data_IF_631883191855
#
_entry.id   IF_631883191855
#
_cell.length_a   1.000
_cell.length_b   1.000
_cell.length_c   1.000
_cell.angle_alpha   90.00
_cell.angle_beta   90.00
_cell.angle_gamma   90.00
#
_symmetry.space_group_name_H-M   'P 1'
#
loop_
_entity.id
_entity.type
_entity.pdbx_description
1 polymer ?
#
# COMPACT_ATOMS: atom_id res chain seq x y z
N UNK A 1 -6.92 -11.04 -32.58
CA UNK A 1 -7.36 -10.10 -32.03
C UNK A 1 -6.09 -9.16 -31.33
N UNK A 2 -5.63 -8.23 -32.12
CA UNK A 2 -4.32 -7.69 -31.39
C UNK A 2 -4.33 -7.10 -30.47
N UNK A 3 -3.35 -7.08 -29.07
CA UNK A 3 -3.42 -6.70 -28.30
C UNK A 3 -2.85 -5.20 -27.97
N UNK A 4 -2.50 -4.90 -28.93
CA UNK A 4 -1.97 -3.79 -29.40
C UNK A 4 -3.33 -3.18 -29.72
N UNK A 5 -4.83 -3.47 -29.87
CA UNK A 5 -5.70 -2.74 -30.59
C UNK A 5 -6.44 -2.29 -28.88
N UNK A 6 -6.22 -2.97 -28.00
CA UNK A 6 -6.50 -2.44 -27.06
C UNK A 6 -5.74 -1.94 -26.17
N UNK A 7 -5.06 -1.41 -26.34
CA UNK A 7 -3.74 -0.41 -26.11
C UNK A 7 -3.67 0.84 -26.27
N UNK A 8 -4.60 1.08 -27.99
CA UNK A 8 -4.57 2.31 -28.14
C UNK A 8 -5.90 3.65 -27.40
N UNK A 9 -5.69 4.94 -26.88
CA UNK A 9 -6.10 5.89 -26.35
C UNK A 9 -7.28 5.58 -27.12
N UNK A 10 -7.53 5.66 -28.19
CA UNK A 10 -8.83 5.85 -29.22
C UNK A 10 -9.72 4.63 -28.78
N UNK A 11 -9.72 3.97 -28.20
CA UNK A 11 -10.73 2.59 -28.40
C UNK A 11 -11.36 2.71 -26.78
N UNK A 12 -10.75 3.62 -25.80
CA UNK A 12 -10.94 4.16 -24.37
C UNK A 12 -12.09 5.00 -24.51
N UNK A 13 -12.20 6.44 -25.39
CA UNK A 13 -13.15 7.45 -25.52
C UNK A 13 -14.60 6.48 -26.33
N UNK A 14 -14.31 5.38 -26.65
CA UNK A 14 -15.69 4.72 -27.41
C UNK A 14 -16.46 4.10 -26.41
N UNK A 15 -15.61 3.74 -25.31
CA UNK A 15 -16.71 3.34 -23.57
C UNK A 15 -17.31 4.46 -22.87
N UNK A 16 -18.29 4.40 -22.44
CA UNK A 16 -18.51 5.66 -21.98
C UNK A 16 -17.63 5.44 -20.26
N UNK A 17 -17.32 6.67 -20.14
CA UNK A 17 -16.50 7.13 -18.75
C UNK A 17 -17.56 6.44 -17.35
N UNK A 18 -18.64 6.18 -17.57
CA UNK A 18 -18.82 5.56 -16.64
C UNK A 18 -19.11 4.07 -16.34
N UNK A 19 -18.80 3.70 -17.41
CA UNK A 19 -18.27 2.07 -17.36
C UNK A 19 -16.74 1.55 -16.58
N UNK A 20 -16.12 2.24 -17.37
CA UNK A 20 -14.26 2.85 -16.39
C UNK A 20 -14.07 2.85 -15.44
N UNK A 21 -15.36 4.03 -14.56
CA UNK A 21 -15.23 4.49 -13.34
C UNK A 21 -15.79 3.43 -12.69
N UNK A 22 -16.98 2.68 -13.41
CA UNK A 22 -17.73 1.63 -12.14
C UNK A 22 -16.38 0.49 -11.90
N UNK A 23 -15.53 0.03 -13.20
CA UNK A 23 -14.52 -0.60 -13.08
C UNK A 23 -13.26 -0.60 -12.10
N UNK A 24 -12.89 0.57 -12.29
CA UNK A 24 -11.97 0.89 -11.43
C UNK A 24 -12.14 1.17 -9.70
N UNK A 25 -13.60 1.83 -9.56
CA UNK A 25 -14.52 1.52 -8.26
C UNK A 25 -13.99 0.43 -7.86
N UNK A 26 -15.00 -0.80 -8.84
CA UNK A 26 -14.90 -2.28 -7.78
C UNK A 26 -13.79 -2.54 -7.33
N UNK A 27 -13.04 -2.81 -8.70
CA UNK A 27 -11.06 -3.11 -8.71
C UNK A 27 -10.59 -2.07 -7.75
N UNK A 28 -10.16 -1.11 -7.13
CA UNK A 28 -9.91 -0.52 -6.14
C UNK A 28 -10.65 -0.31 -5.13
N UNK A 29 -12.31 -1.12 -4.66
CA UNK A 29 -12.21 -1.65 -3.18
C UNK A 29 -11.57 -3.34 -3.34
N UNK A 30 -11.98 -3.47 -4.15
CA UNK A 30 -11.13 -5.30 -4.22
C UNK A 30 -9.59 -4.98 -3.96
N UNK A 31 -8.73 -4.40 -4.42
CA UNK A 31 -7.84 -3.87 -4.03
C UNK A 31 -7.64 -3.79 -2.21
N UNK A 32 -8.16 -2.84 -1.86
CA UNK A 32 -8.20 -2.27 -0.31
C UNK A 32 -8.47 -3.18 0.04
N UNK A 33 -9.35 -4.09 -0.20
CA UNK A 33 -10.18 -4.99 0.93
C UNK A 33 -8.74 -6.05 1.42
N UNK A 34 -7.71 -6.06 0.32
CA UNK A 34 -6.52 -6.71 0.20
C UNK A 34 -5.10 -5.63 1.03
N UNK A 35 -5.48 -4.43 1.06
CA UNK A 35 -4.95 -3.67 1.54
C UNK A 35 -4.88 -3.41 3.19
N UNK A 36 -6.20 -3.96 3.57
CA UNK A 36 -6.87 -4.17 4.91
C UNK A 36 -6.10 -5.18 5.92
N UNK A 37 -5.55 -6.30 4.76
CA UNK A 37 -4.96 -7.72 5.33
C UNK A 37 -3.16 -6.88 5.44
N UNK A 38 -2.69 -5.89 4.17
CA UNK A 38 -1.48 -6.03 4.47
C UNK A 38 -1.21 -4.49 5.88
N UNK A 39 -2.28 -3.80 6.04
CA UNK A 39 -2.09 -2.88 7.08
C UNK A 39 -2.28 -3.80 8.36
N UNK A 40 -2.89 -4.95 8.83
CA UNK A 40 -3.04 -5.67 9.68
C UNK A 40 -1.82 -6.52 10.11
N UNK A 41 -1.46 -6.86 9.22
CA UNK A 41 -0.27 -8.11 9.00
C UNK A 41 0.98 -7.96 9.15
N UNK A 42 1.15 -6.83 8.39
CA UNK A 42 2.83 -6.69 7.65
C UNK A 42 3.41 -6.34 9.19
N UNK A 43 2.82 -5.35 10.11
CA UNK A 43 3.56 -4.50 11.56
C UNK A 43 3.34 -5.52 12.44
N UNK A 44 2.74 -6.97 12.49
CA UNK A 44 2.66 -7.91 13.17
C UNK A 44 3.95 -9.16 12.25
N UNK A 45 4.55 -9.12 11.80
CA UNK A 45 5.15 -10.54 11.19
C UNK A 45 4.56 -11.31 10.55
N UNK A 46 3.00 -11.43 10.43
CA UNK A 46 2.23 -12.67 10.07
C UNK A 46 1.86 -12.63 8.71
N UNK A 47 2.04 -13.99 7.81
CA UNK A 47 1.97 -14.20 6.41
C UNK A 47 0.66 -13.89 5.58
N UNK A 48 0.70 -13.14 4.70
CA UNK A 48 -0.22 -12.27 4.49
C UNK A 48 -1.06 -13.14 3.45
N UNK A 49 -0.74 -14.22 3.06
CA UNK A 49 -1.20 -15.13 2.06
C UNK A 49 -2.06 -16.46 3.25
N UNK A 50 -1.62 -16.99 4.39
CA UNK A 50 -1.85 -17.79 5.21
C UNK A 50 -2.42 -16.95 7.09
N UNK A 51 -3.01 -17.60 7.66
CA UNK A 51 -4.72 -18.43 7.49
C UNK A 51 -5.51 -17.13 6.00
N UNK A 52 -6.64 -18.07 6.14
CA UNK A 52 -7.78 -16.85 5.76
C UNK A 52 -8.21 -15.69 6.24
N UNK A 53 -9.05 -14.81 5.72
CA UNK A 53 -9.52 -13.99 6.61
C UNK A 53 -11.01 -14.31 7.77
N UNK A 54 -10.57 -14.35 8.72
CA UNK A 54 -11.52 -14.65 10.39
C UNK A 54 -11.83 -13.54 11.14
N UNK A 55 -12.86 -13.70 11.94
CA UNK A 55 -13.14 -12.76 12.83
C UNK A 55 -12.46 -13.16 13.96
N UNK A 56 -11.91 -11.92 14.41
CA UNK A 56 -11.13 -11.73 15.57
C UNK A 56 -11.73 -12.38 16.74
N UNK A 57 -12.73 -11.93 17.29
CA UNK A 57 -13.79 -12.43 18.16
C UNK A 57 -14.09 -13.78 18.36
N UNK A 58 -15.13 -14.41 17.00
CA UNK A 58 -14.65 -16.09 17.32
C UNK A 58 -14.38 -16.91 16.47
N UNK A 59 -13.11 -16.16 15.69
CA UNK A 59 -12.52 -17.29 14.85
C UNK A 59 -13.10 -17.63 13.54
N UNK A 60 -14.46 -17.39 13.15
CA UNK A 60 -15.15 -17.66 12.80
C UNK A 60 -14.56 -17.30 11.06
N UNK A 61 -14.07 -18.58 10.14
CA UNK A 61 -13.77 -18.46 9.04
C UNK A 61 -14.34 -17.41 8.09
N UNK A 62 -14.01 -16.63 7.41
CA UNK A 62 -14.86 -15.42 6.80
C UNK A 62 -15.09 -16.57 5.12
N UNK A 63 -16.07 -17.19 4.80
CA UNK A 63 -16.04 -17.27 3.13
C UNK A 63 -16.41 -15.89 2.42
N UNK A 64 -15.35 -16.18 1.26
CA UNK A 64 -15.44 -15.62 0.04
C UNK A 64 -16.55 -14.65 -0.23
N UNK A 65 -17.77 -14.46 -0.26
CA UNK A 65 -18.93 -13.95 -0.32
C UNK A 65 -19.07 -13.29 0.58
N UNK A 66 -18.83 -13.25 1.96
CA UNK A 66 -18.75 -12.52 2.92
C UNK A 66 -17.41 -11.20 3.07
N UNK A 67 -16.71 -11.56 1.99
CA UNK A 67 -15.62 -10.44 1.93
C UNK A 67 -15.85 -9.67 1.13
N UNK A 68 -17.04 -9.79 0.35
CA UNK A 68 -16.86 -8.50 -0.86
C UNK A 68 -16.57 -7.29 -0.40
N UNK A 69 -15.93 -6.27 -0.70
CA UNK A 69 -15.44 -4.81 -0.33
C UNK A 69 -17.05 -4.18 -0.29
N UNK A 70 -17.88 -3.29 1.04
CA UNK A 70 -18.09 -2.43 0.97
C UNK A 70 -19.27 -3.01 1.28
N UNK A 71 -19.81 -3.96 0.47
CA UNK A 71 -21.38 -4.22 -0.11
C UNK A 71 -21.25 -5.88 1.09
N UNK A 72 -20.36 -5.76 1.71
CA UNK A 72 -20.41 -7.02 2.63
C UNK A 72 -21.18 -6.60 3.96
N UNK A 73 -20.14 -5.35 4.39
CA UNK A 73 -20.15 -3.99 6.10
C UNK A 73 -21.63 -4.11 5.43
N UNK A 74 -21.98 -3.70 4.51
CA UNK A 74 -23.29 -2.69 4.30
C UNK A 74 -24.30 -4.07 4.96
N UNK A 75 -24.36 -5.09 4.22
CA UNK A 75 -25.50 -6.12 4.60
C UNK A 75 -25.57 -6.85 5.83
N UNK A 76 -24.46 -6.85 6.66
CA UNK A 76 -24.24 -7.14 7.38
C UNK A 76 -24.54 -6.39 8.72
N UNK A 77 -24.76 -4.97 8.30
CA UNK A 77 -24.77 -3.84 9.30
C UNK A 77 -23.30 -3.69 9.84
N UNK A 78 -22.38 -4.02 9.49
CA UNK A 78 -21.34 -4.01 10.54
C UNK A 78 -20.89 -4.42 11.52
N UNK A 79 -21.80 -5.68 11.52
CA UNK A 79 -21.76 -6.77 12.66
C UNK A 79 -21.41 -8.32 12.12
N UNK A 80 -20.49 -8.91 12.81
CA UNK A 80 -20.09 -10.31 12.33
C UNK A 80 -21.33 -11.43 12.14
N UNK A 81 -21.58 -11.53 10.75
CA UNK A 81 -22.53 -13.39 10.76
C UNK A 81 -22.68 -13.80 12.16
N UNK A 82 -21.61 -14.50 12.82
CA UNK A 82 -22.08 -15.69 13.34
C UNK A 82 -22.08 -15.17 14.87
N UNK A 83 -20.99 -14.37 15.49
CA UNK A 83 -20.97 -13.53 17.20
C UNK A 83 -21.75 -12.22 17.14
N UNK A 84 -22.33 -11.41 15.53
CA UNK A 84 -22.60 -10.30 15.92
C UNK A 84 -21.88 -8.86 16.68
N UNK A 85 -20.39 -9.75 16.69
CA UNK A 85 -19.42 -8.60 17.02
C UNK A 85 -19.17 -7.39 15.80
N UNK A 86 -19.11 -6.04 16.45
CA UNK A 86 -18.56 -5.00 15.45
C UNK A 86 -17.61 -5.03 14.35
N UNK A 87 -17.50 -4.65 13.48
CA UNK A 87 -16.56 -4.55 12.42
C UNK A 87 -16.34 -2.88 12.27
N UNK A 88 -14.54 -3.07 12.51
CA UNK A 88 -14.57 -1.22 12.75
C UNK A 88 -14.79 -0.70 11.51
N UNK A 89 -14.88 0.40 11.25
CA UNK A 89 -15.31 1.24 10.09
C UNK A 89 -14.37 1.19 9.28
N UNK A 90 -12.91 1.36 10.03
CA UNK A 90 -11.58 1.74 9.17
C UNK A 90 -11.46 0.47 8.13
N UNK A 91 -11.98 -0.66 8.18
CA UNK A 91 -12.28 -1.40 7.10
C UNK A 91 -12.31 -1.26 6.20
N UNK A 92 -13.93 -0.37 5.92
CA UNK A 92 -14.89 0.45 4.95
C UNK A 92 -13.80 1.46 4.30
N UNK A 93 -13.37 2.16 5.42
CA UNK A 93 -12.14 3.36 5.29
C UNK A 93 -11.60 3.11 4.05
N UNK A 94 -10.51 2.36 4.58
CA UNK A 94 -9.63 1.90 3.59
C UNK A 94 -10.17 1.63 1.95
N UNK A 95 -11.07 0.64 2.44
CA UNK A 95 -12.06 0.37 0.87
C UNK A 95 -12.07 1.30 -0.36
N UNK A 96 -13.15 2.17 0.61
CA UNK A 96 -13.34 3.21 -0.06
C UNK A 96 -12.69 4.43 -0.28
N UNK A 97 -11.62 4.52 0.42
CA UNK A 97 -10.46 5.71 -0.18
C UNK A 97 -9.78 5.20 -1.51
N UNK A 98 -9.57 3.38 -1.47
CA UNK A 98 -8.78 3.08 -2.17
C UNK A 98 -9.74 3.29 -3.49
N UNK A 99 -11.00 2.33 -3.55
CA UNK A 99 -11.89 2.85 -4.83
C UNK A 99 -11.82 4.21 -5.18
N UNK A 100 -12.16 5.18 -4.24
CA UNK A 100 -11.98 6.64 -4.78
C UNK A 100 -10.88 7.50 -5.59
N UNK A 101 -9.82 6.78 -5.06
CA UNK A 101 -8.35 6.97 -5.50
C UNK A 101 -8.15 6.70 -6.80
N UNK A 102 -8.39 5.37 -6.81
CA UNK A 102 -8.22 4.33 -8.01
C UNK A 102 -9.32 5.34 -9.81
N UNK A 103 -10.28 5.37 -8.78
CA UNK A 103 -11.40 6.61 -10.09
C UNK A 103 -10.52 7.87 -10.32
N UNK A 104 -10.35 8.54 -9.05
CA UNK A 104 -9.45 9.48 -9.57
C UNK A 104 -8.08 9.71 -10.67
N UNK A 105 -7.84 8.74 -10.50
CA UNK A 105 -6.34 8.40 -11.01
C UNK A 105 -6.76 7.76 -12.25
N UNK A 106 -7.96 7.35 -12.60
CA UNK A 106 -8.46 6.90 -13.99
C UNK A 106 -8.83 8.44 -14.41
N UNK A 107 -9.63 8.96 -13.77
CA UNK A 107 -10.47 10.56 -14.57
C UNK A 107 -8.92 11.57 -15.02
N UNK A 108 -7.94 11.20 -14.59
CA UNK A 108 -6.39 12.08 -14.42
C UNK A 108 -5.76 11.86 -15.63
N UNK A 109 -6.26 10.08 -16.16
CA UNK A 109 -4.81 9.75 -16.69
C UNK A 109 -5.49 8.99 -17.83
N UNK A 110 -6.62 8.98 -18.30
CA UNK A 110 -7.55 8.22 -18.74
C UNK A 110 -6.85 8.09 -20.54
N UNK A 111 -6.78 9.46 -21.04
CA UNK A 111 -6.33 9.66 -22.17
C UNK A 111 -5.03 9.65 -22.52
N UNK A 112 -3.83 9.46 -21.51
CA UNK A 112 -2.70 9.02 -21.68
C UNK A 112 -2.35 7.76 -22.17
N UNK A 113 -2.19 6.78 -21.49
CA UNK A 113 -1.97 5.26 -21.26
C UNK A 113 -2.58 4.47 -20.45
N UNK A 114 -2.81 3.30 -20.29
CA UNK A 114 -3.19 2.81 -19.60
C UNK A 114 -2.44 2.27 -18.65
N UNK A 115 -0.85 1.84 -18.94
CA UNK A 115 0.00 1.22 -18.38
C UNK A 115 0.09 2.16 -17.19
N UNK A 116 0.33 4.14 -17.78
CA UNK A 116 0.43 4.68 -16.59
C UNK A 116 -0.73 4.79 -15.57
N UNK A 117 -2.04 4.65 -15.55
CA UNK A 117 -3.06 4.56 -14.73
C UNK A 117 -2.64 3.39 -14.01
N UNK A 118 -2.08 2.07 -14.28
CA UNK A 118 -1.94 1.06 -13.10
C UNK A 118 -0.69 1.01 -12.47
N UNK A 119 0.35 2.16 -12.87
CA UNK A 119 1.55 2.34 -11.98
C UNK A 119 0.94 3.38 -11.19
N UNK A 120 0.34 4.25 -11.30
CA UNK A 120 -0.20 5.11 -10.41
C UNK A 120 -1.06 4.12 -9.23
N UNK A 121 -1.85 3.02 -9.80
CA UNK A 121 -2.70 2.62 -8.96
C UNK A 121 -1.98 1.32 -7.53
N UNK A 122 -0.55 1.08 -8.31
CA UNK A 122 0.16 0.31 -7.52
C UNK A 122 0.76 1.66 -6.58
N UNK A 123 1.17 2.77 -6.94
CA UNK A 123 2.17 3.71 -6.36
C UNK A 123 1.06 3.60 -5.10
N UNK A 124 -0.09 3.81 -5.44
CA UNK A 124 -1.14 4.49 -4.17
C UNK A 124 -1.20 3.41 -3.55
N UNK A 125 -1.51 2.33 -3.81
CA UNK A 125 -1.80 0.81 -2.81
C UNK A 125 -0.66 1.05 -2.10
N UNK A 126 0.60 1.23 -2.34
CA UNK A 126 1.59 1.17 -1.33
C UNK A 126 1.86 2.43 -0.39
N UNK A 127 1.21 3.70 -0.54
CA UNK A 127 1.03 4.79 0.22
C UNK A 127 0.22 4.61 0.97
N UNK A 128 -1.62 4.42 1.13
CA UNK A 128 -2.83 3.94 1.42
C UNK A 128 -2.33 3.05 2.42
N UNK A 129 -1.36 1.63 2.37
CA UNK A 129 -0.39 0.94 3.61
C UNK A 129 0.30 1.50 4.33
N UNK A 130 1.32 2.30 3.66
CA UNK A 130 2.07 2.85 4.99
C UNK A 130 1.71 4.12 5.39
N UNK A 131 0.69 4.92 4.68
CA UNK A 131 -0.39 5.82 5.78
C UNK A 131 -1.17 5.19 6.91
N UNK A 132 -1.78 4.00 6.69
CA UNK A 132 -2.58 3.61 7.53
C UNK A 132 -1.81 3.23 8.40
N UNK A 133 -0.50 2.08 8.62
CA UNK A 133 0.35 1.55 8.86
C UNK A 133 1.21 2.39 9.94
N UNK A 134 1.66 3.76 9.66
CA UNK A 134 1.97 4.68 10.30
C UNK A 134 1.43 5.59 11.16
N UNK A 135 -0.10 5.63 10.98
CA UNK A 135 -0.84 6.65 12.08
C UNK A 135 -1.25 5.38 13.36
N UNK A 136 -1.26 4.33 12.99
CA UNK A 136 -1.64 3.57 14.05
C UNK A 136 -0.11 2.75 15.32
N UNK A 137 1.10 2.69 14.12
CA UNK A 137 2.19 2.14 14.64
C UNK A 137 3.25 3.17 14.89
N UNK A 138 3.11 4.57 14.44
CA UNK A 138 3.86 5.15 14.07
C UNK A 138 5.59 4.58 13.35
N UNK A 139 5.30 3.61 12.52
CA UNK A 139 6.56 3.08 11.97
C UNK A 139 6.31 2.62 10.66
N UNK A 140 7.37 3.23 9.84
CA UNK A 140 7.27 3.06 7.71
C UNK A 140 7.84 1.29 7.68
N UNK A 141 6.55 0.65 7.39
CA UNK A 141 7.79 -1.05 7.39
C UNK A 141 8.43 -1.18 5.74
N UNK A 142 9.35 -1.54 6.42
CA UNK A 142 10.80 -2.13 5.54
C UNK A 142 9.61 -2.45 3.84
N UNK A 143 9.36 -4.07 4.09
CA UNK A 143 8.83 -4.42 2.97
C UNK A 143 7.83 -3.26 2.03
N UNK A 144 7.07 -2.20 2.73
CA UNK A 144 6.60 -1.21 1.89
C UNK A 144 7.52 -0.59 1.30
N UNK A 145 8.44 -0.21 1.98
CA UNK A 145 9.50 1.21 1.64
C UNK A 145 10.69 0.32 0.48
N UNK A 146 10.92 -0.27 0.36
CA UNK A 146 12.16 -1.12 -0.27
C UNK A 146 11.50 -2.37 -1.34
N UNK A 147 10.04 -2.46 -1.09
CA UNK A 147 9.51 -3.12 -2.07
C UNK A 147 9.24 -1.87 -2.96
N UNK A 148 8.68 -0.57 -2.84
CA UNK A 148 8.30 0.25 -3.58
C UNK A 148 9.40 0.78 -4.13
N UNK A 149 10.16 0.93 -3.54
CA UNK A 149 11.88 1.62 -4.33
C UNK A 149 11.87 0.39 -5.92
N UNK A 150 11.29 -0.64 -5.12
CA UNK A 150 12.38 -1.92 -6.13
C UNK A 150 11.03 -1.81 -7.38
N UNK A 151 9.72 -1.89 -7.06
CA UNK A 151 8.53 -1.76 -7.76
C UNK A 151 8.64 -0.73 -8.80
N UNK A 152 8.81 0.73 -7.70
CA UNK A 152 9.16 1.88 -8.36
C UNK A 152 10.05 2.23 -9.30
N UNK A 153 11.34 1.65 -9.74
CA UNK A 153 12.64 0.99 -10.16
C UNK A 153 11.93 0.53 -11.44
N UNK A 154 11.52 -0.60 -11.40
CA UNK A 154 11.43 -1.28 -12.76
C UNK A 154 10.48 -1.07 -13.41
N UNK A 155 8.98 -0.31 -13.06
CA UNK A 155 8.11 1.15 -13.76
C UNK A 155 8.48 2.12 -13.89
N UNK A 156 9.58 2.87 -13.62
CA UNK A 156 10.48 3.49 -14.35
C UNK A 156 10.71 3.62 -15.77
N UNK A 157 11.74 2.13 -16.19
CA UNK A 157 12.06 1.57 -17.00
C UNK A 157 10.81 1.08 -17.94
N UNK A 158 10.02 0.45 -17.80
CA UNK A 158 9.13 -0.39 -18.19
C UNK A 158 7.96 0.68 -19.04
N UNK A 159 7.77 1.86 -17.69
CA UNK A 159 6.70 2.53 -18.32
C UNK A 159 7.26 4.05 -18.11
N UNK A 160 8.32 4.53 -19.27
CA UNK A 160 8.58 5.82 -19.03
C UNK A 160 8.13 7.33 -19.37
N UNK A 161 6.67 6.80 -19.79
CA UNK A 161 5.74 7.54 -20.22
C UNK A 161 5.55 8.12 -18.35
N UNK A 162 6.03 7.75 -17.34
CA UNK A 162 6.08 7.76 -15.86
C UNK A 162 6.63 9.39 -16.17
N UNK A 163 7.72 9.73 -16.80
CA UNK A 163 8.38 10.67 -16.29
C UNK A 163 8.46 11.41 -17.75
N UNK A 164 7.49 11.47 -18.27
CA UNK A 164 7.09 12.34 -19.78
C UNK A 164 8.41 11.89 -20.50
N UNK A 165 8.89 11.09 -20.60
CA UNK A 165 9.96 10.20 -21.61
C UNK A 165 9.44 9.30 -22.58
N UNK A 166 10.23 8.84 -23.33
CA UNK A 166 9.74 7.46 -24.47
C UNK A 166 10.90 6.85 -24.70
N UNK A 167 12.26 6.89 -24.04
CA UNK A 167 13.55 6.25 -23.75
C UNK A 167 13.13 5.41 -22.47
N UNK A 168 13.23 4.55 -22.57
CA UNK A 168 13.36 3.33 -20.84
C UNK A 168 14.92 3.51 -20.14
N UNK A 169 15.72 3.67 -21.64
CA UNK A 169 17.05 4.40 -20.65
C UNK A 169 16.77 5.56 -20.39
N UNK A 170 16.20 6.42 -20.29
CA UNK A 170 15.65 8.02 -19.41
C UNK A 170 15.25 7.36 -17.95
N UNK A 171 13.87 7.04 -18.62
CA UNK A 171 13.41 6.12 -17.50
C UNK A 171 14.02 5.86 -16.26
N UNK A 172 15.12 4.66 -16.66
CA UNK A 172 16.18 4.25 -15.68
C UNK A 172 16.67 5.18 -15.03
N UNK A 173 17.16 5.92 -15.74
CA UNK A 173 17.73 7.47 -15.32
C UNK A 173 17.34 7.97 -14.15
N UNK A 174 16.30 8.75 -14.49
CA UNK A 174 15.45 8.80 -13.53
C UNK A 174 14.46 8.19 -12.54
N UNK A 175 14.75 7.49 -12.62
CA UNK A 175 14.38 6.48 -11.82
C UNK A 175 15.44 6.32 -10.73
N UNK A 176 16.81 6.06 -11.34
CA UNK A 176 18.17 6.12 -9.80
C UNK A 176 18.19 7.49 -9.20
N UNK A 177 17.30 8.40 -10.05
CA UNK A 177 17.80 9.97 -9.77
C UNK A 177 16.72 9.92 -8.57
N UNK A 178 15.51 9.39 -8.70
CA UNK A 178 14.26 9.46 -7.71
C UNK A 178 14.90 8.68 -6.18
N UNK A 179 15.19 7.67 -6.73
CA UNK A 179 15.55 6.67 -5.28
C UNK A 179 16.80 7.70 -4.34
N UNK A 180 18.15 8.23 -5.61
CA UNK A 180 18.94 8.84 -4.77
C UNK A 180 18.50 10.13 -3.87
N UNK A 181 17.04 10.80 -4.67
CA UNK A 181 16.95 11.69 -4.02
C UNK A 181 15.77 11.30 -2.69
N UNK A 182 14.83 10.52 -2.94
CA UNK A 182 14.34 10.22 -1.66
C UNK A 182 15.04 9.74 -0.46
N UNK A 183 16.17 8.84 -0.93
CA UNK A 183 17.10 8.19 0.26
C UNK A 183 17.88 9.66 0.91
N UNK A 184 18.08 10.58 0.12
CA UNK A 184 19.08 11.73 0.24
C UNK A 184 18.00 13.01 1.30
N UNK A 185 16.67 12.61 0.98
CA UNK A 185 15.53 13.42 1.92
C UNK A 185 15.59 13.06 3.32
N UNK A 186 15.27 11.54 3.21
CA UNK A 186 14.69 10.86 4.31
C UNK A 186 16.38 11.22 5.14
N UNK A 187 17.40 11.03 4.41
CA UNK A 187 18.98 11.20 5.68
C UNK A 187 18.82 12.49 6.35
N UNK A 188 18.48 13.90 5.01
CA UNK A 188 18.01 15.10 5.37
C UNK A 188 17.40 15.40 6.90
N UNK A 189 16.50 14.97 6.56
CA UNK A 189 15.60 14.94 7.61
C UNK A 189 15.93 14.39 8.83
N UNK A 190 16.63 13.08 8.98
CA UNK A 190 17.08 12.33 10.12
C UNK A 190 18.19 13.53 10.41
N UNK A 191 18.93 13.96 9.73
CA UNK A 191 20.24 14.85 10.01
C UNK A 191 20.08 16.14 10.77
N UNK A 192 18.63 16.49 10.23
CA UNK A 192 18.23 18.01 10.82
C UNK A 192 17.49 17.92 11.88
N UNK A 193 16.85 16.50 12.36
CA UNK A 193 16.78 15.91 13.35
C UNK A 193 17.51 16.23 14.63
N UNK A 194 18.50 14.86 14.54
CA UNK A 194 19.90 15.16 14.92
C UNK A 194 20.32 16.45 15.43
N UNK A 195 20.07 17.50 14.45
CA UNK A 195 20.45 18.44 14.99
C UNK A 195 19.77 19.70 16.14
N UNK A 196 18.39 19.37 15.82
CA UNK A 196 17.24 19.85 16.40
C UNK A 196 17.01 19.37 18.35
N UNK A 197 17.04 18.31 17.78
CA UNK A 197 17.04 17.54 19.32
C UNK A 197 18.09 16.69 19.95
N UNK A 198 18.75 17.04 19.51
CA UNK A 198 20.72 16.66 20.64
C UNK A 198 20.15 14.96 20.39
N UNK A 199 21.47 14.52 21.18
CA UNK A 199 21.58 12.88 21.01
C UNK A 199 20.76 12.53 22.41
N UNK A 200 19.61 12.18 22.47
CA UNK A 200 19.05 11.40 23.55
C UNK A 200 19.64 9.87 23.63
N UNK A 201 20.47 9.94 25.15
CA UNK A 201 20.91 8.63 25.62
C UNK A 201 19.79 7.62 26.16
N UNK A 202 19.36 6.61 25.66
CA UNK A 202 18.18 5.87 25.98
C UNK A 202 19.49 4.82 27.28
N UNK A 203 19.37 4.88 28.33
CA UNK A 203 19.78 3.86 29.52
C UNK A 203 19.04 2.38 28.97
N UNK A 204 20.01 1.77 28.06
CA UNK A 204 19.33 0.25 28.24
C UNK A 204 19.73 -0.27 29.64
N UNK A 205 18.24 -1.16 29.45
CA UNK A 205 18.62 -2.07 31.58
C UNK A 205 19.72 -3.09 30.94
N UNK A 206 20.39 -3.53 32.35
CA UNK A 206 21.31 -4.52 31.70
C UNK A 206 21.66 -5.89 31.34
N UNK A 207 20.44 -6.27 31.60
CA UNK A 207 19.63 -7.44 31.15
C UNK A 207 19.05 -6.95 29.69
N UNK A 208 18.91 -6.52 28.73
CA UNK A 208 18.44 -6.98 27.34
C UNK A 208 19.26 -7.33 26.48
N UNK A 209 19.27 -7.77 25.30
CA UNK A 209 19.50 -8.43 24.87
C UNK A 209 19.62 -7.43 23.51
N UNK A 210 20.57 -6.64 23.14
CA UNK A 210 20.28 -6.70 21.59
C UNK A 210 21.13 -6.92 20.46
N UNK A 211 19.91 -7.28 19.42
CA UNK A 211 20.32 -8.05 18.20
C UNK A 211 20.19 -7.15 17.31
N UNK A 212 21.82 -7.74 16.84
CA UNK A 212 21.96 -6.82 15.17
C UNK A 212 21.13 -8.05 14.32
N UNK A 213 20.09 -7.52 13.09
CA UNK A 213 19.24 -8.01 12.02
C UNK A 213 20.38 -7.63 10.89
N UNK A 214 19.99 -8.45 10.29
CA UNK A 214 21.29 -8.82 8.84
C UNK A 214 21.26 -7.37 8.09
N UNK A 215 19.88 -6.47 7.89
CA UNK A 215 19.78 -5.55 7.64
C UNK A 215 20.13 -4.04 8.61
N UNK A 216 20.54 -4.37 9.11
CA UNK A 216 20.88 -3.00 9.90
C UNK A 216 19.51 -2.63 11.19
N UNK A 217 18.52 -3.38 10.72
CA UNK A 217 17.30 -3.03 11.76
C UNK A 217 18.24 -3.21 13.33
N UNK A 218 17.62 -1.84 14.19
CA UNK A 218 18.29 -2.35 15.71
C UNK A 218 16.83 -2.96 15.98
N UNK A 219 17.04 -3.97 16.70
CA UNK A 219 15.99 -4.42 17.47
C UNK A 219 16.32 -4.38 18.76
N UNK A 220 15.53 -4.14 19.84
CA UNK A 220 15.75 -4.59 21.51
C UNK A 220 14.07 -5.56 21.76
N UNK A 221 14.68 -6.42 22.51
CA UNK A 221 13.13 -6.90 22.90
C UNK A 221 13.77 -7.27 24.97
N UNK A 222 12.99 -6.55 25.67
CA UNK A 222 12.93 -6.38 26.97
C UNK A 222 12.59 -7.90 27.45
N UNK A 223 13.04 -8.63 28.26
CA UNK A 223 12.62 -9.89 29.16
C UNK A 223 12.14 -10.24 30.58
N UNK A 224 11.14 -8.70 30.18
CA UNK A 224 10.45 -8.63 31.31
C UNK A 224 9.52 -9.12 31.71
N UNK A 225 9.27 -10.17 32.84
CA UNK A 225 8.05 -11.25 33.11
C UNK A 225 6.75 -10.13 33.64
N UNK A 226 6.09 -10.19 32.80
CA UNK A 226 4.75 -9.00 33.18
C UNK A 226 4.38 -9.31 34.39
#
# INVERSE_FOLDING_TARGET
>A
MDVRLLIEPRHWSVIPWYIWATFFFVFGSVVGSFLNVCIYRIPRGLSIVWPPSHCPACQYRIPWYLNIPILSWLMLSGRCRNCGAPIAFRYIGVELITALLFVGIWFFYWDKSPWLVLAYCVLVSGLVVASFIDAEHYIIPDEITIGGMIVGFIMSGLIPELHEKTGAVEGFALGIMGIVAGVGIAYLVLWLGRLAFGRYRVQIPANTKVFFGVCGSLGWESNDPI
#
